data_IF_191248196645
#
_entry.id   IF_191248196645
#
_cell.length_a   1.000
_cell.length_b   1.000
_cell.length_c   1.000
_cell.angle_alpha   90.00
_cell.angle_beta   90.00
_cell.angle_gamma   90.00
#
_symmetry.space_group_name_H-M   'P 1'
#
loop_
_entity.id
_entity.type
_entity.pdbx_description
1 polymer ?
#
# COMPACT_ATOMS: atom_id res chain seq x y z
N UNK A 1 -17.56 14.05 -1.65
CA UNK A 1 -17.99 14.44 -0.29
C UNK A 1 -16.74 14.00 0.97
N UNK A 2 -16.36 15.36 1.50
CA UNK A 2 -14.76 15.41 2.30
C UNK A 2 -15.17 14.20 3.39
N UNK A 3 -14.21 13.33 3.46
CA UNK A 3 -13.95 12.53 4.80
C UNK A 3 -14.03 13.24 6.14
N UNK A 4 -14.69 13.19 7.32
CA UNK A 4 -14.62 13.68 7.83
C UNK A 4 -15.19 12.78 9.19
N UNK A 5 -14.61 13.04 10.72
CA UNK A 5 -14.80 12.33 11.92
C UNK A 5 -16.47 11.57 11.92
N UNK A 6 -17.74 12.85 11.82
CA UNK A 6 -19.07 12.37 11.90
C UNK A 6 -18.94 12.12 10.43
N UNK A 7 -18.81 11.87 9.84
CA UNK A 7 -19.19 10.81 8.54
C UNK A 7 -19.04 9.14 8.73
N UNK A 8 -17.88 9.02 9.29
CA UNK A 8 -17.06 7.90 9.67
C UNK A 8 -17.81 7.77 10.60
N UNK A 9 -18.42 8.56 12.08
CA UNK A 9 -18.97 7.66 12.72
C UNK A 9 -20.46 7.47 12.33
N UNK A 10 -20.90 7.76 11.37
CA UNK A 10 -22.41 7.94 11.07
C UNK A 10 -22.16 6.64 9.93
N UNK A 11 -21.22 6.16 9.49
CA UNK A 11 -21.00 4.71 8.92
C UNK A 11 -21.17 3.54 9.41
N UNK A 12 -22.97 3.17 9.57
CA UNK A 12 -23.53 2.28 9.90
C UNK A 12 -22.89 1.11 9.86
N UNK A 13 -22.03 0.83 8.52
CA UNK A 13 -21.58 -0.65 8.11
C UNK A 13 -19.83 -0.52 7.53
N UNK A 14 -19.60 -1.65 7.82
CA UNK A 14 -18.13 -1.29 7.07
C UNK A 14 -18.09 -1.01 5.92
N UNK A 15 -18.56 -2.13 5.09
CA UNK A 15 -18.88 -1.50 3.38
C UNK A 15 -19.08 -0.60 3.10
N UNK A 16 -20.04 0.47 4.12
CA UNK A 16 -20.36 1.92 3.54
C UNK A 16 -18.53 2.72 3.96
N UNK A 17 -18.50 2.22 5.00
CA UNK A 17 -16.86 3.06 5.29
C UNK A 17 -16.26 2.88 4.19
N UNK A 18 -16.00 1.74 4.05
CA UNK A 18 -14.62 0.95 2.97
C UNK A 18 -14.78 1.84 2.00
N UNK A 19 -16.33 2.62 1.31
CA UNK A 19 -16.66 2.95 0.06
C UNK A 19 -16.80 4.36 0.50
N UNK A 20 -16.86 5.18 1.27
CA UNK A 20 -16.73 6.85 1.67
C UNK A 20 -15.19 6.96 1.91
N UNK A 21 -13.86 5.80 1.94
CA UNK A 21 -12.47 6.12 2.03
C UNK A 21 -12.08 5.53 0.66
N UNK A 22 -12.55 4.94 -0.05
CA UNK A 22 -12.18 4.74 -1.34
C UNK A 22 -13.11 6.19 -2.43
N UNK A 23 -13.75 6.49 -2.36
CA UNK A 23 -14.45 7.59 -2.81
C UNK A 23 -13.69 9.09 -2.33
N UNK A 24 -12.83 8.95 -1.52
CA UNK A 24 -12.14 10.29 -0.63
C UNK A 24 -10.49 10.05 -1.77
N UNK A 25 -9.90 8.84 -1.50
CA UNK A 25 -9.11 8.41 -2.36
C UNK A 25 -8.99 8.67 -3.29
N UNK A 26 -9.86 8.37 -4.32
CA UNK A 26 -10.15 8.32 -5.85
C UNK A 26 -9.88 9.79 -5.75
N UNK A 27 -11.22 10.55 -5.34
CA UNK A 27 -11.42 12.46 -5.00
C UNK A 27 -9.65 13.23 -4.88
N UNK A 28 -8.84 12.99 -4.06
CA UNK A 28 -7.91 13.53 -3.83
C UNK A 28 -6.55 13.30 -4.50
N UNK A 29 -6.52 11.71 -5.03
CA UNK A 29 -5.35 10.87 -6.17
C UNK A 29 -5.48 11.27 -7.67
N UNK A 30 -6.92 11.26 -7.65
CA UNK A 30 -7.25 11.06 -9.12
C UNK A 30 -7.85 9.50 -9.35
N UNK A 31 -8.18 9.06 -10.64
CA UNK A 31 -8.88 7.62 -10.74
C UNK A 31 -7.49 7.22 -11.32
N UNK A 32 -7.37 5.83 -10.59
CA UNK A 32 -6.05 5.03 -11.90
C UNK A 32 -5.16 5.27 -10.55
N UNK A 33 -4.29 3.99 -11.44
CA UNK A 33 -3.15 4.24 -10.85
C UNK A 33 -1.83 5.21 -11.43
N UNK A 34 -0.81 6.05 -10.68
CA UNK A 34 0.08 6.74 -12.05
C UNK A 34 0.56 5.79 -13.11
N UNK A 35 0.90 6.66 -14.20
CA UNK A 35 1.51 5.81 -15.46
C UNK A 35 3.21 6.05 -15.31
N UNK A 36 3.75 5.21 -15.86
CA UNK A 36 5.04 5.30 -16.10
C UNK A 36 5.47 6.71 -16.55
N UNK A 37 6.31 7.43 -15.36
CA UNK A 37 7.09 8.87 -15.03
C UNK A 37 5.95 9.82 -14.72
N UNK A 38 5.09 9.33 -13.73
CA UNK A 38 4.06 10.10 -13.39
C UNK A 38 4.52 9.58 -11.58
N UNK A 39 5.15 8.86 -11.58
CA UNK A 39 5.40 8.46 -9.99
C UNK A 39 5.91 9.27 -8.94
N UNK A 40 6.99 11.01 -9.09
CA UNK A 40 7.03 11.23 -8.38
C UNK A 40 6.42 12.26 -7.76
N UNK A 41 5.71 13.10 -8.73
CA UNK A 41 4.27 13.99 -8.73
C UNK A 41 3.07 12.94 -7.94
N UNK A 42 3.50 11.74 -7.94
CA UNK A 42 2.39 10.75 -7.28
C UNK A 42 2.91 10.67 -5.38
N UNK A 43 3.91 10.30 -5.31
CA UNK A 43 4.37 10.07 -4.22
C UNK A 43 4.46 11.68 -3.21
N UNK A 44 4.44 12.82 -3.95
CA UNK A 44 4.30 14.14 -3.87
C UNK A 44 2.66 13.99 -3.04
N UNK A 45 1.68 13.84 -4.00
CA UNK A 45 0.48 13.68 -3.54
C UNK A 45 0.01 12.82 -2.43
N UNK A 46 0.88 11.64 -2.49
CA UNK A 46 0.51 10.81 -0.91
C UNK A 46 1.23 12.00 0.04
N UNK A 47 2.45 12.20 -0.01
CA UNK A 47 3.07 12.70 1.05
C UNK A 47 1.90 13.86 1.85
N UNK A 48 1.00 14.48 1.16
CA UNK A 48 0.25 15.67 1.40
C UNK A 48 -1.41 15.13 1.67
N UNK A 49 -1.60 13.83 2.24
CA UNK A 49 -2.73 12.76 2.29
C UNK A 49 -2.28 13.39 3.68
N UNK A 50 -3.81 13.22 4.80
CA UNK A 50 -3.69 12.83 6.14
C UNK A 50 -3.04 11.57 6.21
N UNK A 51 -2.60 10.99 7.54
CA UNK A 51 -1.40 10.11 7.83
C UNK A 51 -2.36 8.57 6.97
N UNK A 52 -3.33 8.33 7.59
CA UNK A 52 -3.93 7.26 7.61
C UNK A 52 -4.41 7.34 6.03
N UNK A 53 -5.20 8.61 5.67
CA UNK A 53 -5.54 8.03 3.69
C UNK A 53 -3.62 7.71 2.81
N UNK A 54 -2.44 8.49 3.87
CA UNK A 54 -1.75 7.95 3.25
C UNK A 54 -1.06 7.01 3.32
N UNK A 55 -1.38 5.85 4.35
CA UNK A 55 -1.34 4.67 4.66
C UNK A 55 -2.14 3.58 3.75
N UNK A 56 -3.82 3.95 3.42
CA UNK A 56 -4.17 3.36 2.71
C UNK A 56 -3.71 3.48 1.18
N UNK A 57 -3.19 4.70 0.79
CA UNK A 57 -2.75 4.52 -1.01
C UNK A 57 -1.52 3.86 -1.00
N UNK A 58 -0.33 4.19 -0.06
CA UNK A 58 0.55 3.44 -0.19
C UNK A 58 0.78 2.04 -0.14
N UNK A 59 -0.02 1.47 0.43
CA UNK A 59 -0.38 -0.08 0.84
C UNK A 59 -0.95 -0.89 -0.65
N UNK A 60 -2.38 -0.43 -0.71
CA UNK A 60 -3.30 -0.52 -1.69
C UNK A 60 -2.66 -1.56 -2.62
N UNK A 61 -1.55 -1.14 -3.44
CA UNK A 61 -1.04 -2.10 -4.57
C UNK A 61 0.26 -3.24 -4.18
N UNK A 62 0.29 -3.12 -2.52
CA UNK A 62 1.13 -4.51 -1.64
C UNK A 62 -0.18 -5.21 -1.92
N UNK A 63 -0.68 -4.57 -1.39
CA UNK A 63 -2.16 -5.66 -1.32
C UNK A 63 -2.66 -6.45 -2.24
N UNK A 64 -2.83 -6.14 -3.55
CA UNK A 64 -3.39 -6.19 -4.58
C UNK A 64 -1.90 -7.03 -5.38
N UNK A 65 -0.74 -7.05 -5.23
CA UNK A 65 0.51 -7.51 -5.73
C UNK A 65 0.81 -9.02 -5.01
N UNK A 66 0.00 -8.92 -3.63
CA UNK A 66 0.41 -9.81 -2.98
C UNK A 66 -0.79 -10.85 -2.85
N UNK A 67 -1.83 -10.31 -3.44
CA UNK A 67 -2.89 -10.85 -3.46
C UNK A 67 -3.07 -11.52 -4.84
N UNK A 68 -1.99 -11.71 -5.97
CA UNK A 68 -2.17 -12.24 -7.26
C UNK A 68 -0.62 -12.57 -7.53
N UNK A 69 0.48 -12.24 -7.26
CA UNK A 69 1.35 -12.25 -7.70
C UNK A 69 2.23 -12.79 -6.52
N UNK A 70 3.84 -12.05 -6.08
CA UNK A 70 4.49 -11.90 -5.03
C UNK A 70 5.52 -9.92 -4.85
N UNK A 71 6.21 -10.29 -4.17
CA UNK A 71 7.42 -8.90 -4.16
C UNK A 71 8.35 -8.45 -5.35
N UNK A 72 8.57 -9.57 -6.03
CA UNK A 72 9.18 -9.24 -7.20
C UNK A 72 8.34 -8.64 -8.30
N UNK A 73 7.40 -8.91 -8.69
CA UNK A 73 5.79 -8.51 -9.43
C UNK A 73 5.89 -7.36 -8.85
N UNK A 74 5.67 -7.22 -7.72
CA UNK A 74 4.99 -5.55 -6.79
C UNK A 74 6.41 -4.69 -7.10
N UNK A 75 7.96 -5.24 -7.08
CA UNK A 75 8.54 -3.80 -7.54
C UNK A 75 8.33 -3.86 -8.61
N UNK A 76 8.78 -4.60 -9.35
CA UNK A 76 8.05 -4.17 -11.21
C UNK A 76 7.11 -3.48 -11.72
N UNK A 77 6.05 -3.70 -11.30
CA UNK A 77 5.35 -2.96 -11.53
C UNK A 77 4.56 -2.10 -10.88
N UNK A 78 5.53 -1.50 -9.63
CA UNK A 78 5.92 -0.32 -9.23
C UNK A 78 6.86 0.33 -8.65
N UNK A 79 7.50 0.36 -10.14
CA UNK A 79 9.42 0.38 -10.01
C UNK A 79 9.69 1.90 -9.71
N UNK A 80 9.40 2.29 -8.47
CA UNK A 80 10.02 3.85 -7.58
C UNK A 80 10.14 3.53 -6.39
N UNK A 81 11.57 3.47 -5.95
CA UNK A 81 12.18 4.01 -4.68
C UNK A 81 11.29 4.42 -3.78
N UNK A 82 11.00 5.96 -4.20
CA UNK A 82 9.91 7.03 -3.74
C UNK A 82 8.84 6.28 -3.19
N UNK A 83 7.98 5.25 -3.88
CA UNK A 83 6.80 4.91 -3.63
C UNK A 83 7.14 3.88 -2.69
N UNK A 84 7.97 2.56 -2.81
CA UNK A 84 8.22 1.79 -1.92
C UNK A 84 8.38 2.23 -0.48
N UNK A 85 9.34 3.43 0.08
CA UNK A 85 9.47 4.19 1.06
C UNK A 85 8.25 4.46 1.69
N UNK A 86 7.10 5.09 0.66
CA UNK A 86 5.90 5.61 0.99
C UNK A 86 4.91 4.19 1.42
N UNK A 87 5.03 2.87 0.86
CA UNK A 87 4.47 1.67 1.38
C UNK A 87 4.99 1.44 2.37
N UNK A 88 6.39 1.52 3.07
CA UNK A 88 6.68 0.66 4.15
C UNK A 88 6.27 1.91 5.26
N UNK A 89 6.27 2.98 5.00
CA UNK A 89 5.75 4.26 5.78
C UNK A 89 4.06 3.61 6.31
N UNK A 90 3.42 3.24 5.29
CA UNK A 90 2.08 3.19 5.36
C UNK A 90 1.91 1.64 6.54
N UNK A 91 2.79 0.64 5.77
CA UNK A 91 2.45 -0.57 6.99
C UNK A 91 2.86 0.01 8.04
N UNK A 92 3.92 0.81 8.58
CA UNK A 92 3.73 0.74 10.17
C UNK A 92 2.78 1.80 10.52
N UNK A 93 2.42 2.58 9.72
CA UNK A 93 1.13 3.73 10.22
C UNK A 93 -0.28 2.64 10.78
N UNK A 94 -0.27 1.61 9.76
CA UNK A 94 -1.44 1.10 9.73
C UNK A 94 -1.16 -0.17 11.05
N UNK A 95 0.05 0.27 11.74
CA UNK A 95 0.12 -0.87 12.93
C UNK A 95 0.25 -2.36 12.37
N UNK A 96 1.04 -2.24 11.16
CA UNK A 96 1.65 -3.79 10.66
C UNK A 96 3.39 -4.04 10.79
N UNK A 97 3.73 -4.06 11.97
CA UNK A 97 5.38 -3.85 12.21
C UNK A 97 5.86 -5.44 11.30
N UNK A 98 5.72 -6.35 12.18
CA UNK A 98 5.81 -7.34 11.32
C UNK A 98 5.93 -7.15 9.38
N UNK A 99 5.04 -6.70 9.10
CA UNK A 99 4.91 -6.80 7.53
C UNK A 99 6.06 -5.94 7.11
N UNK A 100 6.11 -4.46 8.19
CA UNK A 100 6.80 -3.44 7.43
C UNK A 100 7.95 -3.99 8.05
N UNK A 101 8.90 -4.67 8.62
CA UNK A 101 9.79 -5.31 9.22
C UNK A 101 10.35 -6.64 7.53
N UNK A 102 9.24 -7.24 7.32
CA UNK A 102 9.31 -7.86 6.01
C UNK A 102 9.22 -6.98 4.63
N UNK A 103 8.78 -6.49 4.52
CA UNK A 103 9.00 -5.49 3.41
C UNK A 103 10.04 -4.44 3.78
N UNK A 104 10.92 -4.20 4.28
CA UNK A 104 11.95 -3.49 3.95
C UNK A 104 13.18 -4.34 3.99
N UNK A 105 13.06 -5.61 4.53
CA UNK A 105 13.91 -6.65 3.81
C UNK A 105 14.07 -6.88 2.46
N UNK A 106 12.64 -6.99 1.84
CA UNK A 106 12.17 -7.09 0.64
C UNK A 106 12.94 -6.08 -0.24
N UNK A 107 13.28 -4.87 0.14
CA UNK A 107 12.99 -3.81 -0.49
C UNK A 107 14.60 -3.64 -0.18
N UNK A 108 15.28 -3.91 0.55
CA UNK A 108 16.91 -4.19 0.79
C UNK A 108 17.14 -4.94 -0.63
N UNK A 109 16.43 -6.10 -0.32
CA UNK A 109 17.32 -7.25 -1.70
C UNK A 109 16.65 -6.67 -3.12
N UNK A 110 16.05 -6.00 -3.33
CA UNK A 110 15.32 -5.39 -4.68
C UNK A 110 16.38 -4.37 -5.20
N UNK A 111 16.85 -3.18 -4.09
CA UNK A 111 17.71 -2.40 -4.12
C UNK A 111 18.84 -2.96 -4.52
N UNK A 112 19.64 -4.03 -4.33
CA UNK A 112 20.21 -4.76 -4.84
C UNK A 112 20.38 -5.12 -6.63
N UNK A 113 19.05 -5.43 -6.70
CA UNK A 113 18.71 -5.71 -8.27
C UNK A 113 17.99 -4.94 -8.99
N UNK A 114 17.71 -3.88 -8.38
CA UNK A 114 16.45 -2.78 -9.21
C UNK A 114 16.73 -2.50 -10.72
N UNK A 115 18.11 -2.63 -10.92
CA UNK A 115 18.05 -2.58 -12.77
C UNK A 115 17.52 -3.46 -13.90
N UNK A 116 17.43 -4.65 -12.95
CA UNK A 116 17.49 -5.80 -13.47
C UNK A 116 15.75 -5.74 -13.32
N UNK A 117 14.94 -5.47 -12.09
CA UNK A 117 13.43 -5.48 -12.19
C UNK A 117 12.91 -4.32 -12.81
N UNK A 118 13.46 -2.96 -13.05
CA UNK A 118 12.95 -2.17 -14.19
C UNK A 118 13.63 -2.65 -15.60
N UNK A 119 13.98 -3.74 -15.93
CA UNK A 119 14.07 -3.93 -17.34
C UNK A 119 13.49 -4.90 -17.86
N UNK A 120 13.30 -4.63 -19.77
CA UNK A 120 12.38 -5.08 -19.81
C UNK A 120 12.24 -6.71 -20.19
N UNK A 121 13.32 -6.99 -19.65
CA UNK A 121 13.21 -8.50 -19.57
C UNK A 121 13.25 -8.99 -18.57
N UNK A 122 12.70 -8.27 -17.00
CA UNK A 122 12.03 -8.94 -16.65
C UNK A 122 11.13 -10.27 -16.23
N UNK A 123 10.22 -9.83 -16.87
CA UNK A 123 8.60 -10.74 -17.19
C UNK A 123 9.55 -12.43 -17.56
N UNK A 124 10.52 -12.13 -18.66
CA UNK A 124 10.73 -13.75 -19.01
C UNK A 124 11.81 -13.83 -18.22
N UNK A 125 12.57 -13.37 -17.40
CA UNK A 125 13.89 -13.77 -16.82
C UNK A 125 13.62 -13.76 -15.12
N UNK A 126 12.56 -13.31 -14.52
CA UNK A 126 12.23 -13.19 -13.31
C UNK A 126 12.23 -14.61 -12.45
N UNK A 127 11.38 -15.79 -13.32
CA UNK A 127 10.99 -17.17 -12.46
C UNK A 127 12.72 -17.69 -12.54
N UNK A 128 13.07 -18.30 -11.26
CA UNK A 128 13.88 -19.01 -10.82
C UNK A 128 15.16 -18.38 -10.46
N UNK A 129 15.13 -17.03 -11.11
CA UNK A 129 16.13 -15.80 -10.75
C UNK A 129 16.80 -15.54 -9.30
N UNK A 130 17.96 -15.32 -8.98
CA UNK A 130 18.44 -15.40 -7.76
C UNK A 130 17.11 -14.22 -7.09
N UNK A 131 16.83 -13.34 -7.41
CA UNK A 131 16.15 -12.62 -6.96
C UNK A 131 14.76 -12.97 -6.99
N UNK A 132 14.13 -14.09 -7.00
CA UNK A 132 12.86 -14.60 -6.94
C UNK A 132 13.27 -15.92 -5.82
N UNK A 133 14.52 -16.59 -5.64
CA UNK A 133 14.93 -17.17 -4.75
C UNK A 133 14.97 -16.38 -3.12
N UNK A 134 16.03 -14.95 -3.10
CA UNK A 134 16.49 -14.68 -2.18
C UNK A 134 14.70 -14.02 -1.94
N UNK A 135 13.77 -13.40 -2.50
CA UNK A 135 12.25 -12.69 -2.18
C UNK A 135 11.08 -14.18 -1.13
N UNK A 136 11.54 -14.87 -2.03
CA UNK A 136 10.68 -16.42 -1.88
C UNK A 136 10.23 -16.55 -0.38
N UNK A 137 11.44 -16.92 0.94
CA UNK A 137 11.04 -16.99 2.37
C UNK A 137 10.08 -15.51 2.75
N UNK A 138 10.32 -13.88 2.03
CA UNK A 138 9.72 -13.38 2.71
C UNK A 138 8.17 -13.26 2.08
N UNK A 139 7.98 -13.61 0.90
CA UNK A 139 6.46 -13.77 -0.08
C UNK A 139 6.03 -14.73 1.22
N UNK A 140 6.34 -16.12 1.20
CA UNK A 140 5.48 -17.23 1.66
C UNK A 140 4.98 -16.16 3.51
N UNK A 141 5.99 -16.13 4.25
CA UNK A 141 5.97 -15.02 5.47
C UNK A 141 4.68 -13.98 4.90
N UNK A 142 5.31 -13.26 4.35
CA UNK A 142 3.87 -12.09 3.95
C UNK A 142 2.75 -12.23 3.46
N UNK A 143 2.23 -13.77 2.95
CA UNK A 143 1.24 -14.31 2.69
C UNK A 143 0.27 -14.80 3.71
N UNK A 144 1.29 -15.50 4.80
CA UNK A 144 0.69 -15.81 5.91
C UNK A 144 -0.08 -14.52 6.95
N UNK A 145 0.77 -13.37 6.59
CA UNK A 145 0.31 -12.29 7.81
C UNK A 145 -0.92 -11.53 6.91
N UNK A 146 -0.97 -11.73 5.32
CA UNK A 146 -2.06 -11.02 4.95
C UNK A 146 -3.30 -12.07 4.56
N UNK A 147 -3.38 -13.15 5.51
CA UNK A 147 -4.33 -14.74 5.20
C UNK A 147 -4.55 -14.97 4.02
N UNK A 148 -3.64 -15.03 2.66
CA UNK A 148 -3.84 -15.27 1.88
C UNK A 148 -3.95 -16.85 1.60
N UNK A 149 -3.08 -18.03 2.67
CA UNK A 149 -2.66 -19.23 2.60
C UNK A 149 -3.88 -19.57 3.61
N UNK A 150 -5.01 -18.83 4.08
CA UNK A 150 -5.59 -19.51 4.70
C UNK A 150 -5.82 -19.50 6.40
N UNK A 151 -4.59 -18.78 6.83
CA UNK A 151 -4.22 -19.26 7.99
C UNK A 151 -4.31 -17.97 9.22
N UNK A 152 -5.29 -17.39 9.06
CA UNK A 152 -5.78 -16.11 10.20
C UNK A 152 -5.09 -15.05 10.05
N UNK A 153 -4.68 -14.85 8.87
CA UNK A 153 -3.92 -13.42 8.54
C UNK A 153 -5.41 -12.75 7.86
N UNK A 154 -4.84 -11.38 7.57
CA UNK A 154 -5.96 -10.07 7.35
C UNK A 154 -5.15 -9.49 6.19
N UNK A 155 -5.93 -9.24 5.22
CA UNK A 155 -5.38 -8.60 3.92
C UNK A 155 -5.20 -7.12 4.72
N UNK A 156 -4.50 -6.17 3.92
CA UNK A 156 -4.29 -4.91 3.97
C UNK A 156 -5.51 -3.76 3.99
N UNK A 157 -6.24 -4.15 2.94
CA UNK A 157 -7.28 -3.21 2.49
C UNK A 157 -8.50 -3.59 3.81
N UNK A 158 -8.47 -4.79 4.17
CA UNK A 158 -9.49 -5.53 5.69
C UNK A 158 -8.99 -4.24 6.66
N UNK A 159 -7.56 -4.34 6.91
CA UNK A 159 -7.32 -2.91 8.00
C UNK A 159 -7.72 -1.85 7.72
N UNK A 160 -8.05 -1.19 6.60
CA UNK A 160 -8.29 -0.25 6.54
C UNK A 160 -10.07 0.55 7.36
N UNK A 161 -10.95 -0.18 7.77
CA UNK A 161 -11.91 0.12 8.30
C UNK A 161 -12.02 0.11 9.47
N UNK A 162 -11.30 -0.39 10.52
CA UNK A 162 -10.92 -0.24 11.27
C UNK A 162 -9.82 0.35 11.90
N UNK A 163 -9.07 0.81 11.00
CA UNK A 163 -8.06 1.73 11.53
C UNK A 163 -8.92 2.98 11.20
N UNK A 164 -9.76 3.39 10.61
CA UNK A 164 -10.70 4.54 10.15
C UNK A 164 -11.33 5.00 11.22
N UNK A 165 -12.55 3.51 11.98
CA UNK A 165 -12.75 3.57 13.06
C UNK A 165 -12.21 4.40 14.66
N UNK A 166 -10.85 3.91 14.78
CA UNK A 166 -10.15 3.61 15.52
C UNK A 166 -9.42 5.46 16.14
N UNK A 167 -8.80 5.73 14.20
CA UNK A 167 -8.30 7.11 14.19
C UNK A 167 -9.09 8.17 12.80
N UNK A 168 -10.14 8.47 13.55
CA UNK A 168 -10.77 8.89 11.90
C UNK A 168 -10.37 10.51 11.92
N UNK A 169 -9.33 11.09 12.95
CA UNK A 169 -8.76 12.10 13.12
C UNK A 169 -7.53 12.30 11.56
N UNK A 170 -6.89 11.34 11.63
CA UNK A 170 -5.64 10.58 10.73
C UNK A 170 -6.32 9.95 9.21
N UNK A 171 -7.83 9.88 8.87
CA UNK A 171 -8.26 9.63 7.64
C UNK A 171 -8.97 10.85 7.58
N UNK A 172 -9.44 12.07 8.37
CA UNK A 172 -10.22 13.30 7.64
C UNK A 172 -9.49 14.33 7.05
N UNK A 173 -10.13 14.91 6.19
CA UNK A 173 -9.21 16.02 5.69
C UNK A 173 -9.58 17.14 6.53
N UNK A 174 -8.70 17.67 7.48
CA UNK A 174 -9.28 18.56 8.43
C UNK A 174 -9.28 19.99 7.14
N UNK A 175 -10.40 20.73 6.95
CA UNK A 175 -10.76 21.81 6.04
C UNK A 175 -10.25 22.73 7.28
N UNK A 176 -8.60 23.36 7.15
CA UNK A 176 -7.98 24.73 8.17
C UNK A 176 -8.98 25.72 7.34
N UNK A 177 -9.69 26.25 7.48
CA UNK A 177 -10.46 27.49 7.29
C UNK A 177 -9.06 28.53 7.58
N UNK A 178 -8.88 28.82 6.85
CA UNK A 178 -7.81 30.38 6.64
C UNK A 178 -8.88 31.19 6.81
N UNK A 179 -9.01 31.80 8.41
CA UNK A 179 -9.68 33.00 8.79
C UNK A 179 -8.83 34.18 8.22
#
# INVERSE_FOLDING_TARGET
>A
MTLTPDTIAKARSDTKLAKLLSAELCRLLGPGSPSDGEYDAFVLKLRSLPPGLHAMAATYELDVSMALDDLGWHFSNWHHVGFAHETLRGLQELGSPEEAALFQQALHIALAHWDFIGSPTFRDAYLNSPLEKALDPINDRLWVCFGYHGNGGVALVERWVPYARRHPDRVSVINNGTV
#
